data_IF_550033935788
#
_entry.id   IF_550033935788
#
_cell.length_a   1.000
_cell.length_b   1.000
_cell.length_c   1.000
_cell.angle_alpha   90.00
_cell.angle_beta   90.00
_cell.angle_gamma   90.00
#
_symmetry.space_group_name_H-M   'P 1'
#
loop_
_entity.id
_entity.type
_entity.pdbx_description
1 polymer ?
#
# COMPACT_ATOMS: atom_id res chain seq x y z
N UNK A 1 28.62 -37.40 -21.01
CA UNK A 1 29.01 -35.69 -20.24
C UNK A 1 27.55 -35.37 -20.48
N UNK A 2 26.82 -35.38 -21.51
CA UNK A 2 25.25 -34.56 -21.82
C UNK A 2 24.35 -34.76 -21.34
N UNK A 3 23.80 -36.31 -20.66
CA UNK A 3 22.82 -36.48 -19.82
C UNK A 3 22.73 -35.72 -18.08
N UNK A 4 23.87 -35.52 -17.13
CA UNK A 4 23.41 -34.98 -16.24
C UNK A 4 23.67 -33.44 -16.62
N UNK A 5 23.96 -32.82 -17.17
CA UNK A 5 23.45 -31.34 -17.83
C UNK A 5 22.18 -31.54 -18.29
N UNK A 6 21.35 -32.05 -18.70
CA UNK A 6 20.03 -32.27 -19.28
C UNK A 6 19.41 -32.32 -18.10
N UNK A 7 19.40 -33.21 -17.20
CA UNK A 7 18.80 -32.88 -15.18
C UNK A 7 18.80 -31.87 -14.77
N UNK A 8 19.94 -31.38 -14.70
CA UNK A 8 20.34 -30.27 -13.61
C UNK A 8 19.50 -29.09 -14.53
N UNK A 9 19.31 -28.80 -15.84
CA UNK A 9 18.47 -28.06 -16.56
C UNK A 9 16.81 -28.01 -16.04
N UNK A 10 16.90 -29.63 -16.33
CA UNK A 10 15.47 -29.89 -16.24
C UNK A 10 14.89 -29.37 -14.78
N UNK A 11 15.70 -29.78 -13.92
CA UNK A 11 15.83 -29.76 -12.37
C UNK A 11 15.36 -27.81 -11.96
N UNK A 12 16.45 -27.43 -12.30
CA UNK A 12 16.02 -26.07 -12.42
C UNK A 12 14.64 -25.02 -12.65
N UNK A 13 14.53 -25.82 -13.87
CA UNK A 13 13.23 -25.09 -14.70
C UNK A 13 12.28 -25.34 -13.94
N UNK A 14 12.06 -26.80 -13.42
CA UNK A 14 11.19 -26.97 -12.57
C UNK A 14 11.00 -26.37 -10.82
N UNK A 15 12.16 -26.13 -10.73
CA UNK A 15 12.30 -25.20 -8.90
C UNK A 15 11.95 -23.68 -9.57
N UNK A 16 12.20 -23.16 -10.93
CA UNK A 16 11.80 -22.26 -11.60
C UNK A 16 9.91 -21.85 -11.27
N UNK A 17 9.55 -23.07 -12.47
CA UNK A 17 8.05 -22.77 -12.11
C UNK A 17 7.16 -23.09 -10.62
N UNK A 18 7.86 -24.02 -10.00
CA UNK A 18 7.35 -24.39 -8.48
C UNK A 18 7.30 -22.93 -7.74
N UNK A 19 8.59 -22.19 -8.38
CA UNK A 19 8.78 -20.95 -7.34
C UNK A 19 7.54 -19.94 -7.90
N UNK A 20 6.99 -19.58 -8.98
CA UNK A 20 6.22 -18.94 -9.54
C UNK A 20 5.05 -19.38 -8.94
N UNK A 21 4.41 -20.08 -8.81
CA UNK A 21 2.76 -20.66 -8.40
C UNK A 21 3.34 -20.68 -6.84
N UNK A 22 3.83 -20.67 -5.81
CA UNK A 22 4.35 -20.62 -4.38
C UNK A 22 4.74 -19.79 -4.32
N UNK A 23 3.86 -18.62 -3.87
CA UNK A 23 4.39 -17.40 -3.15
C UNK A 23 4.78 -17.55 -1.64
N UNK A 24 5.74 -17.51 -1.28
CA UNK A 24 6.00 -18.01 0.01
C UNK A 24 7.12 -16.31 0.34
N UNK A 25 6.75 -15.83 1.17
CA UNK A 25 7.49 -15.21 2.03
C UNK A 25 7.27 -15.38 3.61
N UNK A 26 8.63 -15.29 3.99
CA UNK A 26 8.91 -15.60 5.17
C UNK A 26 9.47 -13.83 6.00
N UNK A 27 8.71 -14.02 7.14
CA UNK A 27 8.91 -12.22 7.67
C UNK A 27 9.88 -12.84 8.70
N UNK A 28 11.39 -12.36 8.68
CA UNK A 28 12.11 -12.26 9.32
C UNK A 28 11.85 -11.06 10.28
N UNK A 29 11.34 -10.38 10.76
CA UNK A 29 11.17 -9.92 11.55
C UNK A 29 10.94 -10.19 12.57
N UNK A 30 11.55 -10.42 14.07
CA UNK A 30 11.10 -10.84 15.89
C UNK A 30 9.60 -10.90 16.02
N UNK A 31 9.07 -9.14 15.51
CA UNK A 31 7.98 -9.32 16.12
C UNK A 31 6.70 -9.52 14.97
N UNK A 32 6.89 -9.93 14.03
CA UNK A 32 6.26 -10.00 12.59
C UNK A 32 5.18 -9.32 12.03
N UNK A 33 6.04 -8.01 12.23
CA UNK A 33 5.21 -6.84 11.82
C UNK A 33 4.18 -6.93 10.22
N UNK A 34 5.03 -7.85 9.34
CA UNK A 34 4.45 -7.97 8.31
C UNK A 34 4.02 -8.95 8.11
N UNK A 35 3.38 -9.92 8.81
CA UNK A 35 2.44 -10.70 9.11
C UNK A 35 1.24 -10.57 9.45
N UNK A 36 0.11 -10.98 8.33
CA UNK A 36 -1.54 -10.72 8.50
C UNK A 36 -1.17 -12.28 10.15
N UNK A 37 -2.31 -11.06 11.18
CA UNK A 37 -3.07 -12.24 12.25
C UNK A 37 -3.74 -13.53 11.64
N UNK A 38 -3.92 -14.48 11.77
CA UNK A 38 -4.61 -15.46 11.78
C UNK A 38 -6.12 -14.86 11.77
N UNK A 39 -6.80 -13.93 12.44
CA UNK A 39 -8.22 -13.72 12.43
C UNK A 39 -8.08 -12.53 11.32
N UNK A 40 -7.23 -12.09 11.32
CA UNK A 40 -6.99 -10.66 10.17
C UNK A 40 -7.46 -11.65 8.60
N UNK A 41 -6.37 -12.64 8.75
CA UNK A 41 -6.75 -13.92 6.76
C UNK A 41 -8.11 -14.21 7.37
N UNK A 42 -8.71 -14.47 8.47
CA UNK A 42 -10.21 -15.42 8.32
C UNK A 42 -11.37 -13.89 8.09
N UNK A 43 -11.22 -13.16 8.67
CA UNK A 43 -12.00 -11.82 8.28
C UNK A 43 -11.99 -11.68 6.77
N UNK A 44 -10.64 -11.32 5.88
CA UNK A 44 -10.77 -10.63 4.67
C UNK A 44 -11.26 -12.33 3.91
N UNK A 45 -11.18 -13.45 4.20
CA UNK A 45 -11.99 -14.58 3.10
C UNK A 45 -13.59 -14.38 3.71
N UNK A 46 -13.92 -13.50 4.70
CA UNK A 46 -15.37 -13.52 4.85
C UNK A 46 -16.02 -12.54 4.43
N UNK A 47 -15.34 -12.02 3.25
CA UNK A 47 -15.50 -10.38 2.62
C UNK A 47 -16.92 -10.84 1.56
N UNK A 48 -17.91 -10.42 1.65
CA UNK A 48 -18.59 -10.79 0.73
C UNK A 48 -19.06 -9.71 -0.53
N UNK A 49 -18.51 -8.66 -0.83
CA UNK A 49 -18.40 -7.63 -1.51
C UNK A 49 -17.00 -7.45 -1.78
N UNK A 50 -16.87 -6.75 -2.81
CA UNK A 50 -15.40 -5.63 -3.14
C UNK A 50 -15.56 -4.82 -2.46
N UNK A 51 -14.00 -4.30 -2.25
CA UNK A 51 -13.58 -3.60 -1.12
C UNK A 51 -13.04 -2.37 -2.10
N UNK A 52 -13.71 -0.93 -2.11
CA UNK A 52 -12.96 0.06 -2.59
C UNK A 52 -12.43 0.93 -1.25
N UNK A 53 -11.24 0.88 -1.55
CA UNK A 53 -10.05 1.86 -1.05
C UNK A 53 -9.44 3.30 -1.28
N UNK A 54 -10.14 3.59 -0.86
CA UNK A 54 -9.34 5.51 -1.48
C UNK A 54 -8.24 5.74 -0.34
N UNK A 55 -7.45 5.96 -0.53
CA UNK A 55 -6.05 7.00 0.17
C UNK A 55 -5.70 8.12 -0.09
N UNK A 56 -6.46 8.69 0.70
CA UNK A 56 -6.09 10.64 0.30
C UNK A 56 -4.37 10.46 1.20
N UNK A 57 -3.50 10.05 0.65
CA UNK A 57 -2.03 10.26 0.65
C UNK A 57 -1.15 10.64 -0.32
N UNK A 58 -0.99 11.44 -1.31
CA UNK A 58 -0.80 11.74 -2.01
C UNK A 58 -0.24 13.13 -2.41
N UNK A 59 0.69 13.49 -3.39
CA UNK A 59 0.62 14.65 -3.66
C UNK A 59 2.28 15.18 -3.16
N UNK A 60 2.53 16.81 -2.85
CA UNK A 60 4.32 16.89 -2.56
C UNK A 60 4.09 16.33 -0.81
N UNK A 61 4.76 15.01 -0.34
CA UNK A 61 4.97 14.48 0.33
C UNK A 61 6.03 14.56 1.16
N UNK A 62 6.61 14.91 2.44
CA UNK A 62 7.80 14.83 3.20
C UNK A 62 8.37 13.14 2.94
N UNK A 63 9.35 12.93 3.69
CA UNK A 63 9.84 11.62 3.47
C UNK A 63 9.24 11.05 4.49
N UNK A 64 8.48 11.02 5.37
CA UNK A 64 8.08 10.28 6.42
C UNK A 64 6.70 9.77 5.83
N UNK A 65 5.62 10.85 5.32
CA UNK A 65 4.56 10.46 4.92
C UNK A 65 4.38 9.44 3.93
N UNK A 66 5.93 9.92 2.53
CA UNK A 66 5.93 9.04 1.24
C UNK A 66 6.34 7.30 2.20
N UNK A 67 7.10 7.44 3.33
CA UNK A 67 7.01 5.93 4.16
C UNK A 67 5.80 5.19 4.33
N UNK A 68 4.51 5.88 4.83
CA UNK A 68 3.58 5.99 5.48
C UNK A 68 2.91 5.27 4.19
N UNK A 69 2.44 6.18 2.90
CA UNK A 69 2.17 6.08 2.06
C UNK A 69 2.39 4.29 1.72
N UNK A 70 3.86 4.37 1.39
CA UNK A 70 4.36 2.83 0.85
C UNK A 70 4.17 1.58 1.87
N UNK A 71 4.10 2.13 2.85
CA UNK A 71 3.68 0.90 4.13
C UNK A 71 2.19 0.47 4.04
N UNK A 72 1.31 1.81 3.86
CA UNK A 72 -0.12 1.65 3.81
C UNK A 72 -0.57 0.72 2.64
N UNK A 73 -0.01 1.28 1.66
CA UNK A 73 0.14 0.88 -0.14
C UNK A 73 0.25 -1.01 0.30
N UNK A 74 1.36 -0.98 0.41
CA UNK A 74 2.05 -2.65 0.75
C UNK A 74 0.40 -3.36 1.64
N UNK A 75 0.84 -3.09 3.03
CA UNK A 75 -0.43 -3.74 3.63
C UNK A 75 -1.59 -3.70 3.49
N UNK A 76 -2.09 -3.00 2.51
CA UNK A 76 -3.80 -3.43 1.54
C UNK A 76 -3.61 -4.47 0.26
N UNK A 77 -1.89 -3.98 -0.51
CA UNK A 77 -1.59 -5.73 -1.20
C UNK A 77 -1.58 -6.50 -0.60
N UNK A 78 -1.25 -6.96 0.60
CA UNK A 78 -1.46 -8.30 1.72
C UNK A 78 -2.75 -8.47 1.92
N UNK A 79 -3.36 -7.34 2.39
CA UNK A 79 -5.36 -8.20 2.19
C UNK A 79 -5.54 -8.47 1.36
N UNK A 80 -4.98 -8.00 -0.18
CA UNK A 80 -5.43 -8.21 -1.16
C UNK A 80 -5.51 -9.56 -1.71
N UNK A 81 -4.36 -10.44 -1.06
CA UNK A 81 -3.65 -11.68 -1.22
C UNK A 81 -4.88 -12.60 -0.52
N UNK A 82 -5.38 -12.45 0.50
CA UNK A 82 -6.03 -13.09 1.18
C UNK A 82 -7.39 -13.13 1.31
N UNK A 83 -7.82 -11.46 0.53
CA UNK A 83 -9.33 -11.76 0.46
C UNK A 83 -9.76 -12.55 -1.15
N UNK A 84 -10.49 -13.05 -0.67
CA UNK A 84 -11.80 -13.83 -1.91
C UNK A 84 -12.35 -12.68 -2.55
N UNK A 85 -12.52 -11.77 -1.82
CA UNK A 85 -12.70 -10.69 -2.76
C UNK A 85 -12.03 -9.24 -3.53
N UNK A 86 -12.24 -8.75 -4.87
CA UNK A 86 -11.16 -7.83 -4.84
C UNK A 86 -11.34 -6.70 -3.84
N UNK A 87 -10.02 -6.01 -3.41
CA UNK A 87 -9.37 -4.76 -3.18
C UNK A 87 -9.43 -3.40 -3.74
N UNK A 88 -10.13 -3.12 -4.51
CA UNK A 88 -9.38 -2.32 -5.18
C UNK A 88 -8.77 -0.75 -4.43
N UNK A 89 -7.58 -0.33 -4.99
CA UNK A 89 -6.82 0.10 -4.26
C UNK A 89 -6.62 1.89 -5.11
N UNK A 90 -7.14 2.80 -4.57
CA UNK A 90 -6.87 3.93 -5.52
C UNK A 90 -6.26 5.34 -4.59
N UNK A 91 -4.97 6.03 -4.99
CA UNK A 91 -4.53 7.22 -4.57
C UNK A 91 -5.00 8.12 -4.64
N UNK A 92 -5.87 9.19 -4.19
CA UNK A 92 -6.02 10.45 -4.40
C UNK A 92 -5.28 11.41 -3.70
N UNK A 93 -4.69 12.55 -4.54
CA UNK A 93 -4.27 13.74 -4.18
C UNK A 93 -5.46 15.31 -4.23
N UNK A 94 -5.60 15.31 -2.74
CA UNK A 94 -6.83 16.13 -2.37
C UNK A 94 -6.25 18.10 -2.40
N UNK A 95 -5.20 17.98 -2.65
CA UNK A 95 -4.50 19.12 -3.09
C UNK A 95 -4.42 19.85 -4.99
N UNK A 96 -5.21 18.35 -5.48
CA UNK A 96 -4.52 18.73 -7.49
C UNK A 96 -5.82 19.68 -8.04
N UNK A 97 -6.45 19.92 -6.87
CA UNK A 97 -7.57 21.03 -7.51
C UNK A 97 -6.75 22.12 -8.60
N UNK A 98 -7.60 23.10 -9.61
CA UNK A 98 -6.38 23.53 -10.41
C UNK A 98 -6.69 25.09 -9.90
N UNK A 99 -7.66 25.29 -8.65
CA UNK A 99 -7.44 26.85 -8.24
C UNK A 99 -7.79 26.70 -6.43
N UNK A 100 -8.03 27.45 -5.92
CA UNK A 100 -7.83 27.20 -4.31
C UNK A 100 -9.10 27.30 -4.14
N UNK A 101 -10.35 28.20 -4.82
CA UNK A 101 -11.73 27.66 -4.32
C UNK A 101 -12.02 26.29 -4.71
N UNK A 102 -11.67 25.38 -5.48
CA UNK A 102 -11.90 24.24 -6.00
C UNK A 102 -11.28 22.75 -4.46
N UNK A 103 -9.92 23.70 -4.14
CA UNK A 103 -9.42 22.72 -3.21
C UNK A 103 -10.19 22.89 -2.20
N UNK A 104 -10.32 24.10 -1.44
CA UNK A 104 -11.01 24.18 -0.22
C UNK A 104 -12.97 23.68 -0.21
N UNK A 105 -13.26 23.51 -1.27
CA UNK A 105 -14.34 23.01 -1.69
C UNK A 105 -13.81 21.35 -1.62
N UNK A 106 -13.41 21.03 -2.00
CA UNK A 106 -13.06 19.36 -1.84
C UNK A 106 -12.29 18.96 -0.36
N UNK A 107 -12.01 20.04 0.21
CA UNK A 107 -11.37 19.67 1.46
C UNK A 107 -12.56 19.90 2.36
N UNK A 108 -13.85 21.05 2.22
CA UNK A 108 -14.80 20.96 3.12
C UNK A 108 -15.57 19.38 2.86
N UNK A 109 -15.78 18.99 1.87
CA UNK A 109 -16.28 17.68 1.28
C UNK A 109 -15.72 16.55 2.02
N UNK A 110 -14.46 16.54 2.30
CA UNK A 110 -13.63 14.97 2.87
C UNK A 110 -13.79 15.46 4.52
N UNK A 111 -13.73 16.66 4.75
CA UNK A 111 -14.12 16.65 6.44
C UNK A 111 -15.40 16.46 6.66
N UNK A 112 -16.67 16.79 6.00
CA UNK A 112 -17.90 16.27 6.13
C UNK A 112 -18.07 14.99 6.30
N UNK A 113 -17.07 14.39 5.56
CA UNK A 113 -16.70 12.68 5.53
C UNK A 113 -16.66 12.10 6.70
N UNK A 114 -15.77 13.02 7.51
CA UNK A 114 -14.86 12.63 8.58
C UNK A 114 -13.65 12.65 8.70
N UNK A 115 -13.18 13.48 7.68
CA UNK A 115 -11.89 13.05 7.41
C UNK A 115 -11.18 14.49 7.76
N UNK A 116 -9.98 14.54 8.74
CA UNK A 116 -9.42 15.78 9.09
C UNK A 116 -8.01 15.89 9.01
N UNK A 117 -7.76 17.32 7.96
CA UNK A 117 -6.19 16.98 7.60
C UNK A 117 -5.74 17.33 8.61
N UNK A 118 -4.87 16.70 8.19
CA UNK A 118 -3.43 16.67 9.12
C UNK A 118 -2.57 17.81 8.53
N UNK A 119 -2.49 18.78 9.45
CA UNK A 119 -1.19 19.92 8.92
C UNK A 119 0.00 19.79 9.62
N UNK A 120 1.14 19.80 8.64
CA UNK A 120 2.62 19.33 8.83
C UNK A 120 3.06 20.82 8.72
N UNK A 121 4.09 21.10 9.88
CA UNK A 121 5.39 21.99 9.52
C UNK A 121 6.64 22.15 9.57
N UNK A 122 6.76 22.22 8.18
CA UNK A 122 8.12 21.88 7.30
C UNK A 122 9.04 23.35 7.65
N UNK A 123 10.60 22.61 7.22
CA UNK A 123 11.34 23.95 6.73
C UNK A 123 11.48 24.21 5.80
N UNK A 124 11.30 25.04 5.20
CA UNK A 124 11.67 25.60 4.04
C UNK A 124 13.32 25.72 3.41
N UNK A 125 14.11 25.96 2.86
CA UNK A 125 15.68 25.80 2.37
C UNK A 125 15.90 26.89 3.22
N UNK A 126 15.35 27.95 3.28
CA UNK A 126 16.09 29.25 4.25
C UNK A 126 15.63 28.56 5.65
N UNK A 127 15.10 27.70 5.89
CA UNK A 127 14.72 27.19 7.57
C UNK A 127 13.87 27.83 7.86
N UNK A 128 12.49 28.63 7.32
CA UNK A 128 11.16 29.12 7.82
C UNK A 128 10.62 28.19 8.13
N UNK A 129 9.49 28.11 9.16
CA UNK A 129 8.07 27.27 9.21
C UNK A 129 7.35 27.33 8.51
N UNK A 130 6.93 26.35 7.38
CA UNK A 130 5.50 26.73 6.66
C UNK A 130 4.68 25.15 7.02
N UNK A 131 3.75 25.54 6.78
CA UNK A 131 2.36 24.70 7.39
C UNK A 131 1.95 24.53 5.92
N UNK A 132 2.01 22.94 5.93
CA UNK A 132 1.55 21.93 4.28
C UNK A 132 0.62 21.34 4.87
N UNK A 133 -0.73 21.60 4.09
CA UNK A 133 -1.94 20.25 4.55
C UNK A 133 -2.10 19.27 3.73
#
# INVERSE_FOLDING_TARGET
MKRPILITLVVLVLLHVVSAFYFFRIDLTAEQRYTLSPNTKKLLRTLDNTMDVTIYLSGDLNMGFLRLQKATTEMLQEFSRYSDQPIAIQMVNPSKASNEKARFLQYNALEQQGMVPTIVNEKDAEGKFIQKV
#
